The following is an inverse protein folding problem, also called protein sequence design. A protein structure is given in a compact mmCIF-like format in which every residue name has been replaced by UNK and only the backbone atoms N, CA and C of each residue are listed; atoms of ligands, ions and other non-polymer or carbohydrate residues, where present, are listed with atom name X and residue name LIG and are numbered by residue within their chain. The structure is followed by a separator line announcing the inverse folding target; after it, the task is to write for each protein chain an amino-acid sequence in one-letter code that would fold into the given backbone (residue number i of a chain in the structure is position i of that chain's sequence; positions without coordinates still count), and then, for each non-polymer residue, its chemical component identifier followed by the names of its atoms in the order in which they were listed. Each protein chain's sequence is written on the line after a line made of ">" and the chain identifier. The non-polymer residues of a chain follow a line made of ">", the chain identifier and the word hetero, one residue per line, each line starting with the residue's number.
data_IF_003170138832
#
_entry.id   IF_003170138832
#
_cell.length_a   1.000
_cell.length_b   1.000
_cell.length_c   1.000
_cell.angle_alpha   90.00
_cell.angle_beta   90.00
_cell.angle_gamma   90.00
#
_symmetry.space_group_name_H-M   'P 1'
#
loop_
_entity.id
_entity.type
_entity.pdbx_description
1 polymer ?
#
# COMPACT_ATOMS: atom_id res chain seq x y z
N UNK A 1 17.35 6.23 -10.68
CA UNK A 1 17.13 4.74 -10.06
C UNK A 1 15.86 5.16 -8.65
N UNK A 2 16.36 6.29 -8.47
CA UNK A 2 15.75 6.98 -6.80
C UNK A 2 14.43 6.88 -6.72
N UNK A 3 13.42 7.71 -7.87
CA UNK A 3 11.92 8.38 -7.88
C UNK A 3 11.46 6.19 -7.54
N UNK A 4 11.47 5.83 -8.42
CA UNK A 4 10.28 4.54 -8.45
C UNK A 4 10.97 3.76 -7.09
N UNK A 5 12.12 3.49 -6.79
CA UNK A 5 13.05 2.88 -5.86
C UNK A 5 12.30 3.39 -4.14
N UNK A 6 12.21 4.88 -4.38
CA UNK A 6 11.83 5.32 -3.09
C UNK A 6 10.02 5.60 -2.92
N UNK A 7 9.68 5.26 -4.44
CA UNK A 7 7.78 4.98 -3.67
C UNK A 7 7.92 3.62 -3.65
N UNK A 8 8.17 2.99 -3.95
CA UNK A 8 8.07 1.03 -3.76
C UNK A 8 8.54 0.96 -2.39
N UNK A 9 9.38 2.30 -1.95
CA UNK A 9 9.72 1.44 0.03
C UNK A 9 8.94 2.43 0.49
N UNK A 10 8.02 3.72 0.20
CA UNK A 10 7.17 4.25 0.58
C UNK A 10 5.91 3.33 0.98
N UNK A 11 5.86 2.66 0.01
CA UNK A 11 4.46 1.62 0.05
C UNK A 11 4.89 0.20 0.73
N UNK A 12 6.16 -0.48 0.95
CA UNK A 12 6.59 -1.00 1.75
C UNK A 12 6.44 -0.42 3.35
N UNK A 13 6.39 0.51 3.46
CA UNK A 13 6.18 0.77 5.09
C UNK A 13 4.99 1.55 5.02
N UNK A 14 4.21 1.86 3.66
CA UNK A 14 2.76 2.46 4.50
C UNK A 14 1.63 1.50 4.45
N UNK A 15 1.65 0.32 3.48
CA UNK A 15 0.75 -0.88 3.17
C UNK A 15 1.00 -1.62 4.80
N UNK A 16 1.76 -2.29 5.55
CA UNK A 16 1.63 -2.60 6.62
C UNK A 16 1.20 -2.10 7.93
N UNK A 17 1.72 -0.74 7.71
CA UNK A 17 0.67 0.48 8.78
C UNK A 17 -0.47 0.28 8.44
N UNK A 18 -0.94 0.33 7.41
CA UNK A 18 -2.84 0.54 7.02
C UNK A 18 -3.25 -0.62 7.45
N UNK A 19 -2.40 -1.81 7.03
CA UNK A 19 -3.07 -3.35 7.84
C UNK A 19 -3.07 -3.33 9.24
N UNK A 20 -1.93 -2.74 10.10
CA UNK A 20 -2.54 -2.19 11.51
C UNK A 20 -3.07 -2.09 11.98
N UNK A 21 -3.52 -0.61 10.97
CA UNK A 21 -4.66 0.20 11.50
C UNK A 21 -5.80 -0.11 11.31
N UNK A 22 -6.22 -1.09 10.23
CA UNK A 22 -7.18 -1.91 9.93
C UNK A 22 -7.61 -2.75 11.13
N UNK A 23 -6.62 -3.56 11.32
CA UNK A 23 -6.96 -4.44 12.41
C UNK A 23 -6.98 -3.88 13.99
N UNK A 24 -6.75 -3.13 14.15
CA UNK A 24 -6.88 -1.88 14.73
C UNK A 24 -8.51 -1.67 15.89
N UNK A 25 -8.69 -0.96 14.48
CA UNK A 25 -9.63 -0.43 14.09
C UNK A 25 -10.81 -1.85 14.24
N UNK A 26 -11.18 -2.66 13.74
CA UNK A 26 -11.54 -3.90 13.74
C UNK A 26 -12.12 -4.48 15.06
N UNK A 27 -10.82 -4.57 15.86
CA UNK A 27 -10.83 -4.87 17.25
C UNK A 27 -11.93 -3.90 18.15
N UNK A 28 -11.59 -2.62 17.76
CA UNK A 28 -12.06 -1.49 18.56
C UNK A 28 -13.74 -2.00 18.26
N UNK A 29 -14.02 -1.97 17.14
CA UNK A 29 -15.43 -2.25 17.15
C UNK A 29 -15.97 -3.35 17.27
N UNK A 30 -15.60 -4.36 17.71
CA UNK A 30 -15.90 -5.91 18.56
C UNK A 30 -16.39 -5.34 20.28
N UNK A 31 -15.95 -3.95 20.69
CA UNK A 31 -16.43 -3.36 21.91
C UNK A 31 -17.46 -2.79 22.12
N UNK A 32 -18.36 -2.59 21.46
CA UNK A 32 -20.07 -2.27 21.45
C UNK A 32 -20.49 -1.40 20.58
N UNK A 33 -21.79 -1.68 20.52
CA UNK A 33 -22.40 -0.78 19.13
C UNK A 33 -22.08 1.06 19.13
N UNK A 34 -21.54 1.52 19.88
CA UNK A 34 -20.95 2.50 19.57
C UNK A 34 -19.93 2.85 18.96
N UNK A 35 -19.10 1.56 18.55
CA UNK A 35 -17.40 1.49 17.76
C UNK A 35 -18.17 0.74 16.80
N UNK A 36 -19.05 0.53 16.51
CA UNK A 36 -19.59 0.00 15.07
C UNK A 36 -18.96 0.08 13.43
N UNK A 37 -19.44 1.28 13.42
CA UNK A 37 -18.73 1.96 12.34
C UNK A 37 -17.27 1.86 12.06
N UNK A 38 -16.13 1.79 13.30
CA UNK A 38 -15.04 1.42 12.94
C UNK A 38 -14.90 -0.06 12.11
N UNK A 39 -15.38 -0.95 12.23
CA UNK A 39 -15.45 -2.02 11.17
C UNK A 39 -15.68 -1.74 9.92
N UNK A 40 -16.62 -0.68 9.68
CA UNK A 40 -16.90 -0.21 8.15
C UNK A 40 -15.43 0.46 7.60
N UNK A 41 -14.85 1.44 8.65
CA UNK A 41 -14.15 1.92 8.19
C UNK A 41 -12.57 1.20 8.25
N UNK A 42 -11.86 0.04 9.09
CA UNK A 42 -11.34 -0.87 9.21
C UNK A 42 -11.56 -1.94 7.54
N UNK A 43 -12.25 -2.10 7.14
CA UNK A 43 -12.42 -3.09 5.89
C UNK A 43 -12.23 -2.10 4.83
N UNK A 44 -12.35 -0.89 4.68
CA UNK A 44 -12.13 0.23 3.95
C UNK A 44 -10.62 0.22 3.81
N UNK A 45 -10.01 0.62 4.91
CA UNK A 45 -8.38 0.74 5.25
C UNK A 45 -7.70 -0.61 4.19
N UNK A 46 -8.13 -1.77 4.82
CA UNK A 46 -8.33 -3.36 4.32
C UNK A 46 -7.95 -2.78 2.82
N UNK A 47 -9.04 -2.84 2.27
CA UNK A 47 -9.23 -2.70 0.65
C UNK A 47 -8.55 -1.87 0.15
N UNK A 48 -7.80 -0.78 0.38
CA UNK A 48 -6.92 0.43 -0.08
C UNK A 48 -5.79 -0.13 0.36
N UNK A 49 -5.49 -0.69 1.26
CA UNK A 49 -4.37 -1.31 1.26
C UNK A 49 -3.92 -2.57 0.10
N UNK A 50 -4.56 -3.55 -0.06
CA UNK A 50 -4.90 -4.15 -0.74
C UNK A 50 -4.66 -4.16 -2.40
N UNK A 51 -5.36 -3.06 -2.74
CA UNK A 51 -5.77 -1.89 -3.62
C UNK A 51 -4.01 -1.55 -4.22
N UNK A 52 -3.80 -0.98 -3.44
CA UNK A 52 -2.31 -0.35 -3.50
C UNK A 52 -1.13 -1.78 -3.83
N UNK A 53 -1.22 -2.64 -3.24
CA UNK A 53 -0.37 -3.52 -2.88
C UNK A 53 -0.63 -4.79 -4.38
N UNK A 54 -1.74 -4.44 -4.98
CA UNK A 54 -2.24 -5.12 -6.37
C UNK A 54 -1.63 -4.53 -7.82
N UNK A 55 -1.93 -3.10 -7.19
CA UNK A 55 -1.98 -1.86 -8.23
C UNK A 55 -0.40 -1.72 -8.90
N UNK A 56 0.41 -2.27 -7.60
CA UNK A 56 1.95 -2.11 -7.56
C UNK A 56 2.24 -3.06 -8.63
N UNK A 57 2.54 -3.45 -9.46
CA UNK A 57 3.30 -4.13 -10.41
C UNK A 57 4.65 -4.22 -10.30
N UNK A 58 5.36 -4.38 -8.71
CA UNK A 58 6.93 -3.87 -8.76
C UNK A 58 7.83 -4.14 -9.45
N UNK A 59 7.77 -5.61 -9.96
CA UNK A 59 8.89 -5.89 -10.92
C UNK A 59 8.79 -4.77 -12.32
N UNK A 60 7.76 -4.54 -12.80
CA UNK A 60 7.62 -3.63 -14.07
C UNK A 60 7.96 -2.40 -13.39
N UNK A 61 7.67 -1.87 -12.70
CA UNK A 61 7.64 -0.22 -12.03
C UNK A 61 9.13 -0.42 -11.59
N UNK A 62 10.00 -1.77 -11.75
CA UNK A 62 12.02 -1.23 -11.43
C UNK A 62 12.28 -1.20 -12.68
N UNK A 63 11.51 -1.77 -13.58
CA UNK A 63 11.98 -2.38 -15.18
C UNK A 63 11.83 -0.93 -15.74
N UNK A 64 10.67 0.10 -15.69
CA UNK A 64 10.73 1.07 -16.23
C UNK A 64 10.97 2.33 -15.52
N UNK A 65 11.61 2.03 -14.14
CA UNK A 65 12.15 3.31 -13.83
C UNK A 65 14.01 3.17 -13.88
N UNK A 66 14.71 1.73 -14.54
CA UNK A 66 15.56 1.71 -14.89
C UNK A 66 15.67 2.19 -16.92
N UNK A 67 14.44 1.89 -17.45
CA UNK A 67 15.06 1.89 -18.87
C UNK A 67 15.14 4.24 -18.73
N UNK A 68 13.88 4.84 -17.63
CA UNK A 68 13.48 6.26 -17.67
C UNK A 68 15.42 6.63 -17.27
N UNK A 69 16.13 5.91 -16.50
CA UNK A 69 17.12 6.23 -15.16
C UNK A 69 18.69 6.08 -16.93
N UNK A 70 18.65 5.06 -17.49
CA UNK A 70 19.72 4.55 -18.64
C UNK A 70 19.05 4.79 -19.55
N UNK A 71 18.98 5.90 -20.49
CA UNK A 71 18.20 6.10 -21.77
C UNK A 71 18.93 5.56 -22.90
N UNK A 72 20.55 5.31 -22.90
CA UNK A 72 21.97 4.86 -23.52
C UNK A 72 21.14 3.25 -23.40
N UNK A 73 20.73 2.42 -23.12
CA UNK A 73 20.65 0.87 -23.22
C UNK A 73 19.00 0.93 -24.16
N UNK A 74 18.08 1.72 -24.51
CA UNK A 74 17.09 1.32 -25.46
C UNK A 74 17.69 1.67 -26.67
N UNK A 75 18.06 0.95 -27.46
CA UNK A 75 18.50 0.22 -28.54
C UNK A 75 18.96 -1.15 -28.74
#
# INVERSE_FOLDING_TARGET
>A
MELVEALLLAMDKSVPRLDAIAHHLSLMSQQGEETEVLGGISDQIADIGDELYAASDREKLREWGNEIDMPEKAH
#
